data_IF_196991283517
#
_entry.id   IF_196991283517
#
_cell.length_a   1.000
_cell.length_b   1.000
_cell.length_c   1.000
_cell.angle_alpha   90.00
_cell.angle_beta   90.00
_cell.angle_gamma   90.00
#
_symmetry.space_group_name_H-M   'P 1'
#
loop_
_entity.id
_entity.type
_entity.pdbx_description
1 polymer ?
#
# COMPACT_ATOMS: atom_id res chain seq x y z
N UNK A 1 -7.18 8.27 23.16
CA UNK A 1 -6.54 7.60 22.07
C UNK A 1 -6.76 8.10 20.56
N UNK A 2 -5.20 7.75 20.03
CA UNK A 2 -5.46 8.43 18.94
C UNK A 2 -4.31 9.55 18.87
N UNK A 3 -3.83 10.09 19.82
CA UNK A 3 -3.28 11.44 19.38
C UNK A 3 -1.72 11.43 19.58
N UNK A 4 -1.59 9.78 19.56
CA UNK A 4 -0.17 9.70 19.33
C UNK A 4 -0.38 8.07 18.76
N UNK A 5 0.16 8.65 17.27
CA UNK A 5 0.78 7.31 16.20
C UNK A 5 2.09 6.95 16.08
N UNK A 6 2.87 5.89 15.22
CA UNK A 6 3.34 5.73 15.09
C UNK A 6 3.37 5.75 13.39
N UNK A 7 4.69 6.02 12.88
CA UNK A 7 4.87 5.89 11.26
C UNK A 7 4.53 4.54 10.68
N UNK A 8 4.68 4.06 10.04
CA UNK A 8 4.43 3.33 8.97
C UNK A 8 5.67 2.71 8.57
N UNK A 9 5.87 1.06 8.46
CA UNK A 9 6.93 0.25 7.87
C UNK A 9 7.78 1.42 6.45
N UNK A 10 7.18 1.51 5.84
CA UNK A 10 7.84 2.45 4.50
C UNK A 10 7.99 3.93 4.41
N UNK A 11 7.04 4.24 5.03
CA UNK A 11 6.43 5.73 5.48
C UNK A 11 7.86 6.47 5.48
N UNK A 12 8.35 7.60 4.65
CA UNK A 12 9.25 8.42 5.23
C UNK A 12 8.65 10.03 5.24
N UNK A 13 9.50 10.71 5.30
CA UNK A 13 8.84 12.51 5.91
C UNK A 13 9.95 13.40 4.63
N UNK A 14 9.24 14.32 3.62
CA UNK A 14 9.92 14.36 2.68
C UNK A 14 10.18 16.35 3.38
N UNK A 15 11.03 16.77 2.68
CA UNK A 15 11.72 18.36 3.33
C UNK A 15 10.71 19.22 3.51
N UNK A 16 9.49 18.81 3.09
CA UNK A 16 9.01 20.03 3.41
C UNK A 16 7.90 19.54 4.64
N UNK A 17 8.14 18.24 4.66
CA UNK A 17 7.31 17.71 6.34
C UNK A 17 6.17 16.93 5.86
N UNK A 18 5.82 16.62 4.70
CA UNK A 18 4.49 15.45 4.64
C UNK A 18 5.11 14.41 4.52
N UNK A 19 3.73 13.70 4.93
CA UNK A 19 4.21 11.75 5.30
C UNK A 19 4.09 11.22 3.41
N UNK A 20 5.00 10.71 2.78
CA UNK A 20 5.03 10.01 1.49
C UNK A 20 5.74 8.54 1.54
N UNK A 21 4.50 7.61 0.92
CA UNK A 21 3.88 6.47 1.05
C UNK A 21 5.38 5.94 -0.53
N UNK A 22 5.22 4.78 -0.64
CA UNK A 22 5.87 4.09 -1.70
C UNK A 22 5.07 3.35 -2.41
N UNK A 23 4.93 3.67 -3.59
CA UNK A 23 4.24 3.20 -4.51
C UNK A 23 5.47 2.78 -5.74
N UNK A 24 5.02 1.13 -6.61
CA UNK A 24 5.25 0.88 -7.87
C UNK A 24 4.76 1.09 -9.08
N UNK A 25 5.38 2.10 -9.64
CA UNK A 25 4.70 2.59 -11.44
C UNK A 25 4.13 1.22 -12.11
N UNK A 26 2.96 1.47 -12.51
CA UNK A 26 2.39 0.55 -13.64
C UNK A 26 2.77 1.68 -15.16
N UNK A 27 3.52 1.22 -16.24
CA UNK A 27 3.65 1.61 -17.27
C UNK A 27 1.92 1.62 -18.15
N UNK A 28 1.80 3.14 -18.55
CA UNK A 28 0.69 3.17 -19.00
C UNK A 28 0.55 3.11 -20.42
N UNK A 29 1.83 2.21 -21.42
CA UNK A 29 1.92 2.02 -22.67
C UNK A 29 1.83 0.41 -22.55
N UNK A 30 2.48 -0.33 -21.55
CA UNK A 30 3.02 -1.70 -21.82
C UNK A 30 1.61 -2.62 -20.71
N UNK A 31 1.05 -1.87 -19.60
CA UNK A 31 0.43 -2.50 -18.28
C UNK A 31 1.10 -2.45 -17.81
N UNK A 32 2.50 -2.97 -17.85
CA UNK A 32 3.66 -3.95 -17.11
C UNK A 32 4.48 -3.11 -15.13
N UNK A 33 3.86 -3.91 -14.59
CA UNK A 33 4.01 -3.47 -13.29
C UNK A 33 5.56 -3.28 -13.32
N UNK A 34 6.67 -2.33 -13.33
CA UNK A 34 7.79 -1.33 -12.75
C UNK A 34 8.60 -1.64 -11.80
N UNK A 35 10.15 -1.86 -11.54
CA UNK A 35 10.38 -1.79 -10.22
C UNK A 35 10.67 -0.30 -10.27
N UNK A 36 10.12 0.54 -10.64
CA UNK A 36 10.58 1.77 -10.39
C UNK A 36 9.37 2.34 -9.15
N UNK A 37 10.33 2.94 -8.14
CA UNK A 37 9.63 3.27 -6.97
C UNK A 37 9.02 4.51 -6.33
N UNK A 38 8.28 4.50 -7.26
CA UNK A 38 7.32 6.87 -6.63
C UNK A 38 7.44 6.78 -5.33
N UNK A 39 7.83 7.79 -4.47
CA UNK A 39 6.88 8.30 -3.42
C UNK A 39 6.06 9.35 -3.71
N UNK A 40 4.81 8.77 -3.09
CA UNK A 40 3.92 9.82 -3.22
C UNK A 40 3.29 10.49 -1.86
N UNK A 41 2.86 11.87 -1.72
CA UNK A 41 2.40 12.42 -0.82
C UNK A 41 0.65 12.09 -0.90
N UNK A 42 0.00 12.34 0.04
CA UNK A 42 -1.68 11.81 0.05
C UNK A 42 -2.56 12.60 -1.10
N UNK A 43 -1.85 13.83 -0.93
CA UNK A 43 -2.40 15.25 -2.25
C UNK A 43 -2.12 13.91 -3.71
N UNK A 44 -1.01 13.92 -4.03
CA UNK A 44 -0.46 13.08 -4.95
C UNK A 44 -1.28 11.71 -5.20
N UNK A 45 -1.26 10.71 -4.20
CA UNK A 45 -2.08 9.43 -4.30
C UNK A 45 -3.52 9.76 -4.60
N UNK A 46 -4.72 10.90 -4.18
CA UNK A 46 -5.71 11.08 -4.61
C UNK A 46 -6.21 11.58 -6.20
N UNK A 47 -5.28 11.85 -6.60
CA UNK A 47 -5.01 11.52 -8.44
C UNK A 47 -4.94 10.50 -9.02
N UNK A 48 -4.48 9.19 -8.39
CA UNK A 48 -4.09 8.29 -8.90
C UNK A 48 -4.99 7.08 -8.56
N UNK A 49 -5.07 5.62 -9.40
CA UNK A 49 -5.93 4.13 -9.21
C UNK A 49 -4.59 3.51 -8.58
N UNK A 50 -4.42 3.48 -7.21
CA UNK A 50 -3.99 2.09 -6.86
C UNK A 50 -4.12 0.48 -6.93
N UNK A 51 -3.30 -0.11 -6.85
CA UNK A 51 -3.77 -1.55 -6.60
C UNK A 51 -3.02 -2.22 -5.75
N UNK A 52 -3.67 -2.76 -5.23
CA UNK A 52 -3.52 -3.74 -3.50
C UNK A 52 -1.99 -4.81 -4.10
N UNK A 53 -1.07 -4.75 -3.01
CA UNK A 53 0.12 -5.60 -3.18
C UNK A 53 0.14 -7.07 -3.43
N UNK A 54 -1.11 -7.12 -3.17
CA UNK A 54 -1.47 -8.86 -3.38
C UNK A 54 -2.21 -9.56 -4.80
N UNK A 55 -2.12 -8.15 -5.77
CA UNK A 55 -2.90 -8.59 -7.15
C UNK A 55 -2.05 -9.64 -7.46
N UNK A 56 -2.77 -10.34 -8.18
CA UNK A 56 -1.84 -11.52 -8.97
C UNK A 56 -1.16 -11.08 -10.26
N UNK A 57 0.07 -11.16 -10.47
CA UNK A 57 1.16 -11.05 -11.40
C UNK A 57 1.13 -11.87 -12.10
N UNK A 58 1.67 -11.78 -13.80
CA UNK A 58 2.20 -13.31 -14.41
C UNK A 58 3.56 -12.76 -14.46
N UNK A 59 4.37 -14.07 -15.30
CA UNK A 59 5.98 -13.31 -15.33
C UNK A 59 6.53 -12.17 -15.91
N UNK A 60 5.72 -11.83 -16.48
CA UNK A 60 6.19 -10.76 -17.59
C UNK A 60 5.76 -8.99 -16.67
N UNK A 61 5.46 -9.49 -15.68
CA UNK A 61 5.02 -8.56 -14.40
C UNK A 61 3.40 -7.62 -15.13
N UNK A 62 2.72 -7.97 -15.38
CA UNK A 62 1.24 -8.05 -15.80
C UNK A 62 0.01 -8.17 -14.77
N UNK A 63 -0.77 -7.73 -14.85
CA UNK A 63 -1.61 -8.28 -14.39
C UNK A 63 -2.45 -9.56 -14.67
N UNK A 64 -2.63 -10.61 -14.05
CA UNK A 64 -3.16 -11.82 -14.59
C UNK A 64 -4.84 -11.73 -14.52
N UNK A 65 -5.55 -10.84 -13.43
CA UNK A 65 -6.77 -11.01 -14.06
C UNK A 65 -7.03 -9.71 -14.30
N UNK A 66 -8.08 -9.21 -15.81
CA UNK A 66 -8.90 -8.48 -16.20
C UNK A 66 -9.31 -7.53 -15.38
N UNK A 67 -10.01 -7.92 -14.11
CA UNK A 67 -10.63 -6.66 -12.97
C UNK A 67 -9.23 -6.99 -11.61
N UNK A 68 -9.03 -5.54 -11.70
CA UNK A 68 -8.12 -5.60 -9.99
C UNK A 68 -9.03 -5.05 -9.31
N UNK A 69 -8.52 -5.16 -8.28
CA UNK A 69 -9.68 -4.43 -6.81
C UNK A 69 -8.32 -3.21 -6.61
N UNK A 70 -8.87 -1.96 -6.58
CA UNK A 70 -7.97 -0.83 -6.73
C UNK A 70 -8.48 0.10 -5.23
N UNK A 71 -7.82 1.17 -5.04
CA UNK A 71 -8.26 2.03 -3.88
C UNK A 71 -8.25 3.33 -5.08
N UNK A 72 -9.00 4.62 -4.88
CA UNK A 72 -9.03 5.32 -5.85
C UNK A 72 -9.96 6.01 -4.88
N UNK A 73 -9.39 7.21 -4.53
CA UNK A 73 -9.87 8.15 -3.02
C UNK A 73 -10.17 7.37 -1.83
N UNK A 74 -10.88 7.52 -1.68
CA UNK A 74 -12.13 7.09 -0.21
C UNK A 74 -12.60 5.65 -0.38
N UNK A 75 -12.86 5.14 -2.22
CA UNK A 75 -13.23 4.33 -2.41
C UNK A 75 -12.74 2.93 -2.85
N UNK A 76 -12.76 1.60 -2.52
CA UNK A 76 -12.56 0.45 -2.98
C UNK A 76 -13.09 -0.16 -4.44
N UNK A 77 -12.72 -0.15 -5.71
CA UNK A 77 -13.62 -0.20 -6.44
C UNK A 77 -12.94 -1.55 -7.25
N UNK A 78 -13.34 -2.05 -8.49
CA UNK A 78 -12.91 -3.37 -9.44
C UNK A 78 -13.02 -2.67 -10.90
N UNK A 79 -12.14 -2.43 -11.40
CA UNK A 79 -11.68 -1.97 -12.45
C UNK A 79 -11.15 -2.76 -13.18
N UNK A 80 -10.70 -2.31 -14.83
CA UNK A 80 -10.09 -3.16 -16.00
C UNK A 80 -8.20 -2.38 -15.28
N UNK A 81 -7.51 -3.65 -15.89
CA UNK A 81 -6.20 -3.33 -15.46
C UNK A 81 -5.34 -2.48 -15.80
N UNK A 82 -6.31 -1.86 -17.34
CA UNK A 82 -5.32 -1.06 -18.00
C UNK A 82 -5.64 0.37 -17.67
N UNK A 83 -6.32 0.50 -16.54
CA UNK A 83 -6.70 1.83 -15.75
C UNK A 83 -5.70 2.23 -14.49
N UNK A 84 -5.30 0.75 -13.57
CA UNK A 84 -4.01 1.28 -12.96
C UNK A 84 -3.15 1.58 -13.29
N UNK A 85 -2.70 2.71 -12.14
CA UNK A 85 -1.68 3.92 -12.48
C UNK A 85 -0.31 3.61 -11.80
N UNK A 86 -0.80 2.66 -10.43
CA UNK A 86 0.10 2.29 -9.10
C UNK A 86 -0.10 1.19 -8.27
N UNK A 87 0.50 0.49 -7.73
CA UNK A 87 0.78 -0.85 -6.96
C UNK A 87 1.28 -0.58 -6.19
N UNK A 88 0.48 -1.29 -4.67
CA UNK A 88 1.18 -1.34 -3.49
C UNK A 88 2.28 -2.12 -3.45
N UNK A 89 4.18 -1.71 -2.83
CA UNK A 89 5.01 -2.59 -2.94
C UNK A 89 4.65 -3.46 -1.85
N UNK A 90 4.03 -3.63 -0.84
CA UNK A 90 4.42 -4.62 0.39
C UNK A 90 2.57 -4.49 0.85
N UNK A 91 2.28 -5.56 1.42
CA UNK A 91 1.13 -5.78 2.57
C UNK A 91 1.48 -4.82 3.70
N UNK A 92 2.83 -4.73 4.09
CA UNK A 92 3.88 -4.38 5.37
C UNK A 92 3.50 -2.96 5.43
N UNK A 93 3.55 -2.06 4.26
CA UNK A 93 3.52 -0.57 4.03
C UNK A 93 2.48 0.28 5.31
N UNK A 94 1.62 -1.42 5.44
CA UNK A 94 0.05 -0.12 6.14
C UNK A 94 0.57 -0.32 7.32
N UNK A 95 1.20 -1.19 7.79
CA UNK A 95 1.42 -1.51 9.24
C UNK A 95 2.91 -0.54 9.75
N UNK A 96 2.81 -0.71 10.66
CA UNK A 96 4.31 -0.19 12.00
C UNK A 96 4.84 -1.12 12.25
N UNK A 97 6.17 -0.66 12.21
CA UNK A 97 7.61 -1.78 12.73
C UNK A 97 6.84 -2.71 13.28
N UNK A 98 6.71 -2.26 14.68
CA UNK A 98 6.18 -3.06 15.92
C UNK A 98 5.17 -3.99 15.78
N UNK A 99 4.12 -3.66 14.62
CA UNK A 99 2.86 -4.78 14.77
C UNK A 99 3.37 -5.36 13.64
N UNK A 100 4.19 -4.97 12.55
CA UNK A 100 5.09 -5.61 11.34
C UNK A 100 5.34 -7.11 12.28
N UNK A 101 5.53 -7.31 13.11
CA UNK A 101 6.53 -8.55 14.16
C UNK A 101 5.45 -9.30 14.80
N UNK A 102 4.20 -9.00 14.59
CA UNK A 102 3.65 -9.98 14.81
C UNK A 102 3.01 -10.33 14.12
N UNK A 103 3.37 -12.14 14.19
CA UNK A 103 3.06 -13.47 13.40
C UNK A 103 1.76 -13.64 12.71
N UNK A 104 1.44 -13.77 12.00
CA UNK A 104 -0.46 -14.05 11.68
C UNK A 104 -1.31 -13.47 12.10
N UNK A 105 -1.05 -11.79 11.97
CA UNK A 105 -1.83 -10.62 11.98
C UNK A 105 -3.28 -10.80 11.56
N UNK A 106 -3.33 -11.32 10.44
CA UNK A 106 -4.13 -11.25 9.40
C UNK A 106 -5.26 -12.15 9.79
N UNK A 107 -4.90 -13.24 11.27
CA UNK A 107 -5.52 -13.57 11.94
C UNK A 107 -6.21 -13.24 13.60
N UNK A 108 -5.70 -12.30 13.62
CA UNK A 108 -5.96 -11.34 15.27
C UNK A 108 -6.83 -10.58 14.49
N UNK A 109 -8.11 -10.27 15.47
CA UNK A 109 -8.59 -9.04 15.99
C UNK A 109 -7.71 -7.77 15.81
N UNK A 110 -8.19 -6.19 15.52
CA UNK A 110 -7.82 -5.26 15.65
C UNK A 110 -7.54 -4.50 17.45
N UNK A 111 -8.05 -5.50 18.15
CA UNK A 111 -7.77 -4.82 19.47
C UNK A 111 -6.98 -5.70 20.19
N UNK A 112 -6.90 -6.87 20.11
CA UNK A 112 -5.83 -8.03 19.87
C UNK A 112 -4.17 -7.60 19.35
N UNK A 113 -4.35 -7.33 18.61
CA UNK A 113 -3.17 -6.50 17.84
C UNK A 113 -2.24 -5.40 18.44
N UNK A 114 -3.99 -4.25 18.86
CA UNK A 114 -3.19 -3.16 19.73
C UNK A 114 -2.67 -2.95 21.06
N UNK A 115 -3.28 -4.55 21.33
CA UNK A 115 -2.79 -4.55 23.22
C UNK A 115 -1.44 -5.12 22.44
N UNK A 116 -1.12 -6.54 21.68
CA UNK A 116 0.14 -6.88 21.40
C UNK A 116 1.37 -6.02 21.10
N UNK A 117 0.95 -4.92 20.27
CA UNK A 117 1.88 -3.78 19.53
C UNK A 117 2.46 -3.09 20.87
N UNK A 118 1.70 -2.95 21.77
CA UNK A 118 1.82 -2.41 22.64
C UNK A 118 2.81 -2.94 24.08
N UNK A 119 2.08 -4.12 24.14
CA UNK A 119 3.04 -5.26 25.37
C UNK A 119 4.49 -5.70 24.66
N UNK A 120 4.93 -5.21 23.66
CA UNK A 120 6.38 -5.77 22.88
C UNK A 120 6.99 -4.22 23.11
N UNK A 121 6.51 -3.50 23.21
CA UNK A 121 7.63 -2.03 23.77
C UNK A 121 8.10 -2.04 25.08
#
# INVERSE_FOLDING_TARGET
IGLINSLSTFARVNEFGFIEAPYRRVDPNTGVVTDEISYLTADEEDNYVVAQANAELTEDGKFANDTVIVRYKDDNLRIAKDRVDYMDVSPKQVVSVATALIPFLENDDSNRALMGTNMQR
#
